data_IF_591800319266
#
_entry.id   IF_591800319266
#
_cell.length_a   1.000
_cell.length_b   1.000
_cell.length_c   1.000
_cell.angle_alpha   90.00
_cell.angle_beta   90.00
_cell.angle_gamma   90.00
#
_symmetry.space_group_name_H-M   'P 1'
#
loop_
_entity.id
_entity.type
_entity.pdbx_description
1 polymer ?
#
# COMPACT_ATOMS: atom_id res chain seq x y z
N UNK A 1 -17.64 -12.71 0.78
CA UNK A 1 -16.27 -12.29 0.87
C UNK A 1 -15.97 -11.45 -0.26
N UNK A 2 -15.68 -10.10 -0.34
CA UNK A 2 -15.98 -9.31 -1.28
C UNK A 2 -14.40 -9.37 -2.33
N UNK A 3 -14.22 -10.48 -3.17
CA UNK A 3 -13.35 -10.17 -4.09
C UNK A 3 -13.88 -8.78 -5.43
N UNK A 4 -13.26 -7.94 -4.73
CA UNK A 4 -13.94 -6.34 -5.53
C UNK A 4 -12.64 -5.69 -5.68
N UNK A 5 -12.03 -5.39 -6.74
CA UNK A 5 -11.09 -4.26 -7.42
C UNK A 5 -11.93 -3.03 -7.97
N UNK A 6 -11.94 -2.14 -6.50
CA UNK A 6 -12.16 -1.08 -6.78
C UNK A 6 -12.39 0.30 -7.75
N UNK A 7 -11.01 0.28 -8.61
CA UNK A 7 -11.00 0.81 -9.25
C UNK A 7 -12.25 1.69 -10.46
N UNK A 8 -12.34 2.66 -10.43
CA UNK A 8 -13.55 3.41 -11.47
C UNK A 8 -12.33 4.41 -12.71
N UNK A 9 -14.05 4.85 -13.24
CA UNK A 9 -13.18 5.94 -13.89
C UNK A 9 -13.17 7.10 -12.91
N UNK A 10 -12.44 8.34 -13.75
CA UNK A 10 -12.07 9.48 -13.22
C UNK A 10 -13.53 10.62 -12.81
N UNK A 11 -13.40 10.83 -11.67
CA UNK A 11 -14.67 11.45 -10.91
C UNK A 11 -14.56 12.99 -11.64
N UNK A 12 -15.72 13.11 -12.49
CA UNK A 12 -15.98 14.09 -13.39
C UNK A 12 -15.58 15.69 -12.87
N UNK A 13 -16.19 15.56 -11.67
CA UNK A 13 -16.05 16.69 -10.60
C UNK A 13 -14.48 16.87 -10.54
N UNK A 14 -14.01 16.30 -10.81
CA UNK A 14 -12.72 16.44 -9.66
C UNK A 14 -11.16 16.52 -10.77
N UNK A 15 -10.85 15.30 -11.83
CA UNK A 15 -9.92 15.13 -13.04
C UNK A 15 -10.76 15.55 -14.35
N UNK A 16 -10.84 16.56 -14.95
CA UNK A 16 -10.92 16.75 -16.43
C UNK A 16 -10.17 15.95 -17.13
N UNK A 17 -11.00 14.96 -18.52
CA UNK A 17 -10.44 14.31 -19.06
C UNK A 17 -9.80 15.45 -20.09
N UNK A 18 -9.98 16.28 -20.59
CA UNK A 18 -10.09 17.58 -21.55
C UNK A 18 -8.31 17.24 -21.29
N UNK A 19 -7.84 17.75 -20.86
CA UNK A 19 -6.35 17.17 -20.78
C UNK A 19 -5.93 15.93 -21.27
N UNK A 20 -6.36 15.11 -21.72
CA UNK A 20 -6.39 13.47 -21.32
C UNK A 20 -6.73 13.41 -22.97
N UNK A 21 -6.31 13.90 -24.04
CA UNK A 21 -6.92 13.87 -25.10
C UNK A 21 -6.16 12.55 -25.77
N UNK A 22 -6.88 11.45 -25.36
CA UNK A 22 -6.50 10.30 -26.65
C UNK A 22 -5.73 10.23 -27.90
N UNK A 23 -5.99 11.51 -28.91
CA UNK A 23 -5.57 11.61 -29.90
C UNK A 23 -3.44 12.28 -29.97
N UNK A 24 -3.16 12.45 -28.46
CA UNK A 24 -1.88 12.76 -28.22
C UNK A 24 -0.98 11.47 -28.23
N UNK A 25 -0.15 11.40 -29.07
CA UNK A 25 0.72 10.09 -28.69
C UNK A 25 1.41 9.55 -27.80
N UNK A 26 1.94 11.26 -27.30
CA UNK A 26 2.87 11.32 -26.05
C UNK A 26 1.94 11.16 -24.58
N UNK A 27 0.71 10.53 -24.76
CA UNK A 27 -0.39 10.18 -23.72
C UNK A 27 -0.69 8.60 -23.34
N UNK A 28 0.09 8.02 -24.74
CA UNK A 28 -1.14 6.42 -25.22
C UNK A 28 -0.44 5.77 -24.26
N UNK A 29 -1.55 5.22 -23.46
CA UNK A 29 -1.09 3.87 -22.33
C UNK A 29 -0.80 4.79 -21.13
N UNK A 30 -1.50 5.78 -20.83
CA UNK A 30 -2.26 6.60 -19.80
C UNK A 30 -3.42 6.38 -19.37
N UNK A 31 -3.58 5.64 -18.08
CA UNK A 31 -4.95 4.98 -17.40
C UNK A 31 -5.69 5.78 -17.10
N UNK A 32 -7.04 5.54 -17.26
CA UNK A 32 -8.39 6.71 -17.01
C UNK A 32 -8.84 5.91 -16.04
N UNK A 33 -8.71 5.13 -15.31
CA UNK A 33 -9.36 4.66 -13.97
C UNK A 33 -8.29 4.95 -12.88
N UNK A 34 -8.28 4.68 -11.74
CA UNK A 34 -7.79 4.45 -10.25
C UNK A 34 -8.99 4.25 -9.09
N UNK A 35 -8.45 3.85 -8.14
CA UNK A 35 -9.53 3.51 -7.14
C UNK A 35 -9.40 5.11 -6.04
N UNK A 36 -10.94 5.46 -5.74
CA UNK A 36 -11.28 6.96 -5.54
C UNK A 36 -11.74 6.28 -4.41
N UNK A 37 -11.50 7.22 -3.47
CA UNK A 37 -12.52 7.25 -2.08
C UNK A 37 -14.21 8.51 -2.56
N UNK A 38 -14.88 7.76 -1.90
CA UNK A 38 -16.25 7.79 -2.22
C UNK A 38 -16.64 9.35 -1.15
N UNK A 39 -16.07 9.56 -0.38
CA UNK A 39 -16.21 11.06 0.16
C UNK A 39 -16.19 12.16 -0.68
N UNK A 40 -16.47 13.09 -0.33
CA UNK A 40 -16.02 14.36 -1.13
C UNK A 40 -14.72 14.91 -0.31
N UNK A 41 -13.50 14.58 -0.99
CA UNK A 41 -12.24 14.77 -0.25
C UNK A 41 -11.58 16.72 -0.64
N UNK A 42 -12.65 17.61 -1.34
CA UNK A 42 -12.40 19.01 -1.01
C UNK A 42 -13.22 19.29 0.33
N UNK A 43 -14.42 18.69 0.88
CA UNK A 43 -14.89 18.64 1.72
C UNK A 43 -14.31 19.10 3.33
N UNK A 44 -14.28 19.89 3.84
CA UNK A 44 -13.40 20.36 5.02
C UNK A 44 -14.56 21.35 6.20
N UNK A 45 -14.39 20.68 7.31
CA UNK A 45 -14.46 21.55 8.79
C UNK A 45 -13.74 22.42 8.96
N UNK A 46 -13.40 23.67 8.01
CA UNK A 46 -12.78 25.08 8.65
C UNK A 46 -13.22 25.48 9.39
N UNK A 47 -14.39 26.13 10.32
CA UNK A 47 -15.13 26.43 11.54
C UNK A 47 -14.39 25.34 12.49
N UNK A 48 -14.24 24.21 12.45
CA UNK A 48 -14.05 23.27 13.60
C UNK A 48 -12.52 23.33 14.09
N UNK A 49 -11.47 23.39 12.66
CA UNK A 49 -9.95 23.78 13.34
C UNK A 49 -9.79 24.98 13.50
N UNK A 50 -10.99 26.36 13.44
CA UNK A 50 -10.85 27.78 13.75
C UNK A 50 -9.75 28.09 12.42
N UNK A 51 -9.95 27.76 11.09
CA UNK A 51 -9.83 28.19 9.78
C UNK A 51 -10.66 29.26 9.37
N UNK A 52 -10.13 29.94 8.83
CA UNK A 52 -11.03 31.02 7.66
C UNK A 52 -11.41 30.18 6.56
N UNK A 53 -12.23 30.94 5.79
CA UNK A 53 -13.06 30.31 4.46
C UNK A 53 -11.72 30.35 3.65
N UNK A 54 -10.87 31.49 3.45
CA UNK A 54 -10.02 31.93 2.42
C UNK A 54 -8.46 30.93 2.48
N UNK A 55 -8.47 30.32 4.12
CA UNK A 55 -7.58 29.03 4.39
C UNK A 55 -7.72 27.83 4.45
N UNK A 56 -9.47 27.71 4.58
CA UNK A 56 -9.94 26.11 3.75
C UNK A 56 -9.48 25.91 2.37
N UNK A 57 -9.84 27.25 1.75
CA UNK A 57 -9.73 27.37 0.05
C UNK A 57 -8.01 27.11 -0.35
N UNK A 58 -7.46 27.73 0.50
CA UNK A 58 -5.95 27.42 -0.23
C UNK A 58 -5.01 26.42 0.57
N UNK A 59 -5.62 25.60 1.34
CA UNK A 59 -4.90 24.46 1.84
C UNK A 59 -4.97 22.99 1.11
N UNK A 60 -3.91 22.73 1.29
CA UNK A 60 -4.29 21.16 0.17
C UNK A 60 -5.23 20.11 1.14
N UNK A 61 -6.01 19.36 0.30
CA UNK A 61 -7.33 18.28 0.39
C UNK A 61 -6.10 17.67 1.99
N UNK A 62 -5.15 16.99 1.24
CA UNK A 62 -4.27 15.90 1.86
C UNK A 62 -3.76 16.46 3.55
N UNK A 63 -3.63 17.52 3.88
CA UNK A 63 -3.67 18.61 4.80
C UNK A 63 -4.89 18.56 5.47
N UNK A 64 -6.08 18.69 5.02
CA UNK A 64 -6.85 18.62 5.60
C UNK A 64 -8.28 17.72 5.81
N UNK A 65 -7.43 16.59 5.63
CA UNK A 65 -8.26 15.23 5.80
C UNK A 65 -6.99 14.58 6.95
N UNK A 66 -5.72 14.89 7.03
CA UNK A 66 -4.82 14.69 7.99
C UNK A 66 -5.10 15.24 9.04
N UNK A 67 -6.04 16.61 9.58
CA UNK A 67 -6.21 17.04 10.82
C UNK A 67 -7.64 16.44 10.73
N UNK A 68 -8.57 15.80 10.65
CA UNK A 68 -9.39 15.53 10.59
C UNK A 68 -9.60 13.92 11.03
N UNK A 69 -8.74 13.30 10.39
CA UNK A 69 -8.38 11.69 11.19
C UNK A 69 -7.59 11.82 12.46
N UNK A 70 -6.89 13.07 12.31
CA UNK A 70 -5.48 13.01 13.48
C UNK A 70 -6.52 13.47 14.73
N UNK A 71 -7.71 14.17 14.65
CA UNK A 71 -8.49 14.88 15.52
C UNK A 71 -9.02 13.82 15.90
N UNK A 72 -9.86 12.47 15.35
CA UNK A 72 -10.70 11.74 15.87
C UNK A 72 -9.39 10.40 16.61
N UNK A 73 -8.62 10.70 16.31
CA UNK A 73 -7.82 9.93 17.15
C UNK A 73 -6.67 10.47 18.41
N UNK A 74 -7.30 12.04 18.90
CA UNK A 74 -6.69 12.50 20.19
C UNK A 74 -7.69 12.38 20.97
N UNK A 75 -6.84 11.26 22.12
CA UNK A 75 -7.52 11.85 24.01
C UNK A 75 -6.47 10.98 24.94
N UNK A 76 -5.28 10.67 24.43
CA UNK A 76 -4.44 10.17 24.73
C UNK A 76 -3.38 9.21 24.28
N UNK A 77 -2.45 10.18 23.67
CA UNK A 77 -1.85 9.20 22.65
C UNK A 77 0.01 9.72 22.77
N UNK A 78 0.76 8.45 22.60
CA UNK A 78 2.46 9.10 22.51
C UNK A 78 2.51 9.79 21.17
N UNK A 79 2.55 8.88 20.00
CA UNK A 79 2.49 8.91 18.77
C UNK A 79 1.49 8.74 17.80
N UNK A 80 1.29 9.68 16.93
CA UNK A 80 0.55 9.42 15.94
C UNK A 80 1.09 9.48 14.39
N UNK A 81 0.80 7.93 14.07
CA UNK A 81 1.35 7.94 12.64
C UNK A 81 0.32 8.17 11.35
N UNK A 82 0.18 8.72 10.07
CA UNK A 82 -0.81 9.12 9.61
C UNK A 82 -0.01 8.82 7.83
N UNK A 83 -0.84 8.74 7.06
CA UNK A 83 -0.74 8.41 5.68
C UNK A 83 -2.40 8.71 4.89
N UNK A 84 -1.76 9.75 3.83
CA UNK A 84 -2.64 10.02 3.13
C UNK A 84 -2.20 10.21 1.68
N UNK A 85 -3.40 9.85 0.66
CA UNK A 85 -2.74 9.94 -0.83
C UNK A 85 -3.88 10.58 -1.59
N UNK A 86 -4.27 11.69 -2.40
CA UNK A 86 -5.69 12.15 -2.98
C UNK A 86 -5.23 12.19 -4.51
N UNK A 87 -5.68 12.16 -5.54
CA UNK A 87 -5.55 12.41 -6.86
C UNK A 87 -6.57 12.99 -7.56
N UNK A 88 -5.31 14.69 -7.45
CA UNK A 88 -6.24 15.80 -7.39
C UNK A 88 -6.15 16.47 -9.14
N UNK A 89 -5.53 15.51 -9.83
CA UNK A 89 -4.88 16.06 -11.29
C UNK A 89 -4.67 15.32 -12.00
N UNK A 90 -4.93 15.24 -13.88
CA UNK A 90 -4.16 14.42 -14.55
C UNK A 90 -2.79 14.36 -14.96
N UNK A 91 -2.15 15.26 -13.68
CA UNK A 91 -0.59 15.85 -14.57
C UNK A 91 -0.02 14.80 -13.98
N UNK A 92 -0.06 14.49 -12.96
CA UNK A 92 0.86 13.15 -12.13
C UNK A 92 0.32 11.72 -12.90
N UNK A 93 -0.86 11.45 -13.46
CA UNK A 93 -0.87 10.46 -13.91
C UNK A 93 0.21 10.24 -15.39
N UNK A 94 0.07 11.36 -16.05
CA UNK A 94 0.87 11.82 -17.27
C UNK A 94 2.44 10.98 -16.90
N UNK A 95 2.54 11.98 -16.16
CA UNK A 95 4.14 12.01 -15.58
C UNK A 95 4.84 10.82 -15.35
N UNK A 96 3.81 9.80 -14.70
CA UNK A 96 3.75 8.27 -14.36
C UNK A 96 4.12 6.93 -15.35
N UNK A 97 2.61 7.82 -15.83
CA UNK A 97 2.82 6.76 -17.56
C UNK A 97 4.31 7.12 -18.39
N UNK A 98 4.59 8.58 -18.35
CA UNK A 98 6.12 8.80 -19.55
C UNK A 98 6.90 8.08 -18.70
N UNK A 99 7.27 7.61 -17.92
CA UNK A 99 8.23 6.72 -17.30
C UNK A 99 8.14 5.77 -16.93
N UNK A 100 7.18 5.09 -17.38
CA UNK A 100 6.94 3.40 -17.68
C UNK A 100 5.97 2.66 -16.18
N UNK A 101 5.49 3.16 -15.24
CA UNK A 101 5.46 3.27 -14.13
C UNK A 101 3.77 2.45 -14.11
N UNK A 102 2.90 3.26 -14.88
CA UNK A 102 1.33 2.82 -14.56
C UNK A 102 1.21 1.87 -15.37
N UNK A 103 0.07 0.81 -15.00
CA UNK A 103 -0.55 0.07 -15.95
C UNK A 103 -1.35 0.90 -16.54
N UNK A 104 -1.33 0.30 -17.63
CA UNK A 104 -2.32 0.66 -18.90
C UNK A 104 -3.99 0.32 -18.31
N UNK A 105 -3.62 -0.97 -18.00
CA UNK A 105 -5.60 -1.34 -17.10
C UNK A 105 -5.65 -0.44 -16.05
N UNK A 106 -4.77 0.38 -15.28
CA UNK A 106 -5.29 1.24 -13.92
C UNK A 106 -5.43 0.53 -12.71
N UNK A 107 -4.79 -0.88 -13.04
CA UNK A 107 -5.12 -1.85 -11.66
C UNK A 107 -3.79 -2.81 -11.51
N UNK A 108 -3.37 -2.80 -10.09
CA UNK A 108 -2.26 -3.75 -9.82
C UNK A 108 -2.54 -5.46 -9.91
N UNK A 109 -1.75 -6.00 -11.32
CA UNK A 109 -2.00 -7.69 -11.11
C UNK A 109 -0.97 -7.86 -10.45
N UNK A 110 -1.08 -7.75 -8.97
CA UNK A 110 0.18 -8.27 -7.99
C UNK A 110 0.56 -9.77 -8.38
N UNK A 111 1.55 -10.05 -8.34
CA UNK A 111 2.09 -11.72 -8.70
C UNK A 111 1.42 -11.79 -9.21
N UNK A 112 1.10 -11.57 -10.40
CA UNK A 112 0.13 -12.47 -11.83
C UNK A 112 1.30 -12.23 -12.85
N UNK A 113 1.12 -12.98 -13.77
CA UNK A 113 1.76 -12.92 -15.31
C UNK A 113 1.85 -12.27 -16.25
N UNK A 114 0.60 -11.13 -15.67
CA UNK A 114 -0.24 -10.11 -16.46
C UNK A 114 0.39 -8.39 -15.78
N UNK A 115 1.60 -8.67 -14.73
CA UNK A 115 1.85 -7.54 -14.06
C UNK A 115 2.54 -6.41 -15.41
N UNK A 116 2.19 -5.37 -15.78
CA UNK A 116 2.54 -4.08 -16.74
C UNK A 116 2.49 -3.24 -15.92
N UNK A 117 2.49 -3.10 -14.73
CA UNK A 117 2.85 -1.60 -13.46
C UNK A 117 1.75 -1.41 -12.76
N UNK A 118 1.67 -0.39 -12.10
CA UNK A 118 0.41 -0.03 -10.99
C UNK A 118 -0.54 0.94 -11.29
N UNK A 119 -1.74 0.06 -10.88
CA UNK A 119 -2.91 1.51 -10.47
C UNK A 119 -2.94 2.50 -9.67
N UNK A 120 -3.25 3.38 -9.54
CA UNK A 120 -3.14 4.85 -8.63
C UNK A 120 -4.14 4.28 -8.04
N UNK A 121 -4.35 5.10 -6.59
CA UNK A 121 -5.99 4.86 -5.45
C UNK A 121 -5.52 5.92 -4.28
N UNK A 122 -6.54 6.18 -4.00
CA UNK A 122 -6.64 7.12 -2.46
C UNK A 122 -6.69 6.35 -1.78
N UNK A 123 -6.03 6.96 -0.06
CA UNK A 123 -6.52 6.61 0.71
C UNK A 123 -5.74 7.60 2.02
N UNK A 124 -6.19 7.23 3.08
CA UNK A 124 -6.21 7.91 4.39
C UNK A 124 -6.14 7.11 5.37
N UNK A 125 -5.28 6.79 6.74
CA UNK A 125 -5.18 5.92 7.69
C UNK A 125 -4.36 6.77 8.74
N UNK A 126 -4.80 6.27 10.00
CA UNK A 126 -4.07 7.08 11.01
C UNK A 126 -4.11 5.75 11.73
N UNK A 127 -2.52 5.81 12.64
CA UNK A 127 -2.24 5.02 13.77
C UNK A 127 -2.39 5.28 14.84
N UNK A 128 -2.71 5.40 16.11
CA UNK A 128 -2.29 5.24 17.45
C UNK A 128 -1.34 4.67 17.87
N UNK A 129 -0.21 5.30 18.48
CA UNK A 129 1.12 4.25 18.87
C UNK A 129 1.14 4.67 20.22
N UNK A 130 1.27 3.62 20.99
CA UNK A 130 1.86 3.73 22.39
C UNK A 130 2.48 2.41 22.87
N UNK A 131 3.15 2.58 23.96
CA UNK A 131 4.18 1.29 24.96
C UNK A 131 2.46 0.71 25.11
N UNK A 132 3.26 -0.68 25.11
CA UNK A 132 2.35 -1.78 25.39
C UNK A 132 1.91 -1.79 27.25
N UNK A 133 3.10 -0.99 28.04
CA UNK A 133 2.80 -0.81 29.30
C UNK A 133 1.55 0.28 29.80
N UNK A 134 2.52 1.57 29.36
CA UNK A 134 1.31 2.58 29.48
C UNK A 134 -0.15 2.03 28.67
N UNK A 135 -0.28 1.37 27.49
CA UNK A 135 -1.33 0.88 27.07
C UNK A 135 -2.08 -0.07 27.89
N UNK A 136 -1.45 -0.91 28.61
CA UNK A 136 -2.11 -1.98 29.86
C UNK A 136 -2.36 -1.11 30.68
N UNK A 137 -1.91 0.21 31.73
CA UNK A 137 -1.89 0.78 32.66
C UNK A 137 -3.71 1.55 32.76
N UNK A 138 -3.58 2.21 31.08
CA UNK A 138 -4.25 2.96 31.30
C UNK A 138 -5.78 2.23 30.72
N UNK A 139 -5.78 1.04 30.47
CA UNK A 139 -7.29 0.41 30.16
C UNK A 139 -6.95 0.10 28.60
N UNK A 140 -6.46 0.58 27.67
CA UNK A 140 -6.45 0.87 26.32
C UNK A 140 -6.28 -0.47 25.61
N UNK A 141 -7.37 -0.60 24.55
CA UNK A 141 -7.47 -1.41 23.15
C UNK A 141 -6.61 -1.84 22.02
N UNK A 142 -5.80 -2.47 23.03
CA UNK A 142 -4.28 -3.42 22.22
C UNK A 142 -5.11 -4.34 20.98
N UNK A 143 -4.91 -3.63 19.54
CA UNK A 143 -4.96 -3.92 18.46
C UNK A 143 -4.20 -4.64 17.73
N UNK A 144 -3.45 -4.73 18.05
CA UNK A 144 -1.89 -5.11 17.39
C UNK A 144 -0.14 -4.35 18.29
N UNK A 145 0.30 -5.52 18.28
CA UNK A 145 1.94 -4.88 18.62
C UNK A 145 2.32 -5.11 17.70
N UNK A 146 3.46 -3.99 17.45
CA UNK A 146 4.31 -3.93 16.32
C UNK A 146 5.84 -3.71 17.30
N UNK A 147 6.28 -5.31 17.30
CA UNK A 147 6.91 -6.11 17.45
C UNK A 147 8.99 -5.36 16.87
N UNK A 148 9.24 -4.59 15.85
CA UNK A 148 10.04 -4.20 15.18
C UNK A 148 9.91 -3.19 14.17
N UNK A 149 10.48 -2.69 13.71
CA UNK A 149 10.36 -1.42 12.46
C UNK A 149 11.95 -1.13 12.12
N UNK A 150 12.10 -0.57 10.87
CA UNK A 150 13.04 -0.08 10.35
C UNK A 150 12.96 -0.03 8.73
N UNK A 151 14.33 0.56 8.35
CA UNK A 151 14.34 1.22 7.01
C UNK A 151 15.97 1.19 6.38
N UNK A 152 16.05 0.25 5.00
CA UNK A 152 17.31 0.13 4.64
C UNK A 152 17.20 1.47 2.96
N UNK A 153 18.16 1.05 2.06
CA UNK A 153 18.22 1.23 0.99
C UNK A 153 18.99 0.61 -0.34
N UNK A 154 18.41 0.40 -1.65
CA UNK A 154 18.42 -0.70 -2.75
C UNK A 154 20.24 -0.33 -3.06
N UNK A 155 20.66 0.36 -2.52
CA UNK A 155 22.33 0.31 -3.08
C UNK A 155 22.74 0.94 -4.08
N UNK A 156 23.69 0.33 -4.69
CA UNK A 156 24.09 1.01 -5.78
C UNK A 156 23.32 0.36 -7.54
N UNK A 157 21.90 1.07 -7.52
CA UNK A 157 20.90 0.25 -8.68
C UNK A 157 20.96 1.19 -9.35
N UNK A 158 19.98 0.80 -10.76
CA UNK A 158 19.91 2.28 -11.78
C UNK A 158 18.28 2.76 -10.76
N UNK A 159 18.15 4.20 -10.96
CA UNK A 159 17.32 4.93 -9.92
C UNK A 159 16.09 4.50 -9.23
N UNK A 160 15.43 3.50 -10.24
CA UNK A 160 13.96 2.82 -9.91
C UNK A 160 14.22 1.25 -9.92
N UNK A 161 15.33 0.35 -9.52
CA UNK A 161 15.38 -0.64 -10.02
C UNK A 161 15.26 -1.73 -8.34
N UNK A 162 14.34 -2.34 -7.97
CA UNK A 162 14.67 -2.95 -6.32
C UNK A 162 15.40 -4.14 -6.39
N UNK A 163 16.25 -3.97 -5.14
CA UNK A 163 17.02 -5.42 -5.01
C UNK A 163 16.32 -6.06 -3.99
N UNK A 164 16.46 -7.39 -4.47
CA UNK A 164 15.89 -8.73 -3.68
C UNK A 164 16.98 -8.73 -2.56
N UNK A 165 18.22 -8.68 -2.32
CA UNK A 165 19.16 -9.02 -1.46
C UNK A 165 18.90 -7.70 -0.66
N UNK A 166 18.82 -6.32 -0.79
CA UNK A 166 18.27 -5.69 0.12
C UNK A 166 17.01 -5.65 1.30
N UNK A 167 16.11 -6.20 0.84
CA UNK A 167 14.98 -6.63 0.86
C UNK A 167 15.32 -7.57 1.23
N UNK A 168 15.31 -8.26 1.86
CA UNK A 168 15.98 -10.18 2.30
C UNK A 168 16.63 -9.16 3.43
N UNK A 169 17.64 -8.65 3.28
CA UNK A 169 18.50 -8.49 4.75
C UNK A 169 17.70 -7.79 5.91
N UNK A 170 16.95 -6.93 4.99
CA UNK A 170 15.96 -5.87 6.05
C UNK A 170 14.94 -6.81 6.83
N UNK A 171 14.32 -7.17 5.93
CA UNK A 171 13.03 -8.46 6.69
C UNK A 171 14.14 -8.89 7.48
N UNK A 172 15.35 -9.78 7.13
CA UNK A 172 16.10 -10.84 8.45
C UNK A 172 16.43 -9.67 9.49
N UNK A 173 17.15 -8.56 9.24
CA UNK A 173 17.42 -8.16 10.49
C UNK A 173 16.19 -7.65 11.49
N UNK A 174 15.37 -7.43 10.58
CA UNK A 174 14.02 -7.31 11.58
C UNK A 174 13.60 -8.44 12.28
N UNK A 175 13.46 -9.22 11.81
CA UNK A 175 13.40 -10.80 12.37
C UNK A 175 14.47 -11.64 13.42
N UNK A 176 15.40 -10.87 13.35
CA UNK A 176 16.43 -10.77 14.26
C UNK A 176 16.78 -9.83 15.29
N UNK A 177 16.58 -8.37 15.15
CA UNK A 177 15.96 -7.42 16.03
C UNK A 177 14.63 -8.04 16.98
N UNK A 178 13.74 -8.30 16.30
CA UNK A 178 12.51 -8.76 17.28
C UNK A 178 12.43 -10.25 17.92
N UNK A 179 13.73 -10.79 17.58
CA UNK A 179 13.57 -12.16 18.00
C UNK A 179 12.95 -12.95 17.86
N UNK A 180 11.95 -13.16 16.48
CA UNK A 180 11.51 -13.98 15.98
C UNK A 180 11.84 -14.98 14.93
N UNK A 181 11.10 -16.30 15.08
CA UNK A 181 11.12 -16.90 14.33
C UNK A 181 10.49 -16.98 12.71
N UNK A 182 11.22 -16.46 11.85
CA UNK A 182 10.73 -16.88 10.25
C UNK A 182 9.26 -17.68 10.18
N UNK A 183 9.50 -19.02 10.47
CA UNK A 183 8.20 -19.92 10.54
C UNK A 183 7.18 -19.90 11.05
N UNK A 184 7.19 -19.22 12.11
CA UNK A 184 5.92 -18.64 12.86
C UNK A 184 5.33 -18.02 12.46
N UNK A 185 5.40 -17.47 10.82
CA UNK A 185 5.19 -16.13 10.47
C UNK A 185 3.99 -16.79 9.40
N UNK A 186 2.51 -16.72 9.46
CA UNK A 186 1.75 -17.00 8.49
C UNK A 186 0.86 -16.36 7.63
N UNK A 187 1.28 -14.82 7.22
CA UNK A 187 0.38 -14.22 6.99
C UNK A 187 1.83 -12.20 6.24
N UNK A 188 1.69 -12.37 4.81
CA UNK A 188 2.97 -11.37 4.62
C UNK A 188 2.24 -10.71 3.78
N UNK A 189 1.93 -9.42 4.11
CA UNK A 189 1.20 -8.21 3.61
C UNK A 189 2.05 -7.57 2.40
N UNK A 190 2.42 -7.95 1.12
CA UNK A 190 3.56 -7.67 0.64
C UNK A 190 3.69 -6.10 0.06
N UNK A 191 4.54 -5.59 -0.83
CA UNK A 191 4.53 -4.17 -1.31
C UNK A 191 3.44 -4.64 -2.68
N UNK A 192 3.87 -5.82 -3.70
CA UNK A 192 2.93 -6.14 -4.59
C UNK A 192 2.37 -4.99 -5.65
N UNK A 193 3.63 -4.49 -6.36
CA UNK A 193 3.11 -3.68 -7.54
C UNK A 193 2.03 -4.31 -8.13
N UNK A 194 2.69 -5.16 -8.90
CA UNK A 194 2.04 -5.43 -10.12
C UNK A 194 2.91 -5.21 -11.29
N UNK A 195 4.52 -5.15 -10.83
CA UNK A 195 5.56 -4.83 -12.17
C UNK A 195 6.16 -5.75 -12.34
N UNK A 196 6.40 -6.09 -13.92
CA UNK A 196 6.86 -7.46 -14.79
C UNK A 196 8.41 -7.85 -13.78
N UNK A 197 9.40 -6.24 -13.01
CA UNK A 197 10.12 -6.86 -12.39
C UNK A 197 10.45 -6.55 -10.55
N UNK A 198 9.29 -5.60 -10.44
CA UNK A 198 9.32 -5.75 -8.81
C UNK A 198 8.81 -7.21 -8.69
N UNK A 199 8.00 -7.70 -8.44
CA UNK A 199 7.15 -8.75 -7.92
C UNK A 199 7.62 -10.06 -8.12
N UNK A 200 8.36 -10.49 -9.25
CA UNK A 200 9.42 -11.65 -8.74
C UNK A 200 10.26 -11.34 -7.72
N UNK A 201 11.42 -10.32 -7.66
CA UNK A 201 12.34 -9.99 -7.21
C UNK A 201 11.90 -10.01 -5.44
N UNK A 202 10.98 -9.20 -5.21
CA UNK A 202 10.33 -8.99 -4.25
C UNK A 202 9.47 -10.68 -3.01
N UNK A 203 9.31 -11.71 -4.21
CA UNK A 203 8.50 -12.84 -4.01
C UNK A 203 9.71 -13.23 -3.49
N UNK A 204 10.70 -13.66 -4.22
CA UNK A 204 12.07 -14.07 -4.12
C UNK A 204 13.07 -13.91 -2.99
N UNK A 205 12.93 -12.63 -2.50
CA UNK A 205 13.39 -12.00 -1.08
C UNK A 205 12.48 -12.26 0.13
N UNK A 206 11.22 -12.43 -0.13
CA UNK A 206 10.29 -13.19 0.50
C UNK A 206 10.46 -14.61 0.73
N UNK A 207 10.41 -15.01 -0.26
CA UNK A 207 11.15 -16.88 -0.13
C UNK A 207 12.30 -17.54 0.64
N UNK A 208 13.21 -16.10 0.10
CA UNK A 208 14.93 -16.77 0.75
C UNK A 208 14.76 -16.16 2.61
N UNK A 209 13.99 -15.51 3.29
CA UNK A 209 13.36 -15.46 4.52
C UNK A 209 12.60 -16.63 5.18
N UNK A 210 11.19 -16.34 4.45
CA UNK A 210 10.35 -17.22 4.89
C UNK A 210 9.85 -18.78 4.78
N UNK A 211 10.99 -19.10 3.36
CA UNK A 211 10.62 -20.44 2.80
C UNK A 211 11.44 -21.35 3.19
N UNK A 212 12.69 -21.10 3.93
CA UNK A 212 13.59 -22.29 3.82
C UNK A 212 12.80 -23.35 5.37
N UNK A 213 12.88 -24.37 5.23
CA UNK A 213 12.24 -25.18 6.00
C UNK A 213 10.34 -25.19 6.76
N UNK A 214 10.27 -24.80 5.50
CA UNK A 214 8.26 -24.17 5.51
C UNK A 214 7.96 -25.75 4.97
N UNK A 215 7.06 -26.41 5.33
CA UNK A 215 6.49 -27.64 4.85
C UNK A 215 5.40 -26.70 3.65
N UNK A 216 5.39 -27.57 2.92
CA UNK A 216 3.87 -27.32 1.88
C UNK A 216 2.33 -27.34 2.21
N UNK A 217 2.64 -27.70 3.82
CA UNK A 217 1.00 -27.97 4.72
C UNK A 217 0.52 -26.58 5.14
N UNK A 218 1.89 -25.69 5.41
CA UNK A 218 1.48 -24.90 6.30
C UNK A 218 2.67 -23.32 5.58
N UNK A 219 1.99 -23.15 4.04
CA UNK A 219 2.97 -22.36 3.21
C UNK A 219 2.74 -20.84 3.89
N UNK A 220 3.64 -19.96 3.33
CA UNK A 220 3.34 -18.69 4.27
C UNK A 220 2.52 -18.03 2.90
N UNK A 221 1.35 -17.21 3.49
CA UNK A 221 0.59 -16.81 2.68
C UNK A 221 1.07 -15.53 2.39
N UNK A 222 0.83 -14.91 1.24
CA UNK A 222 1.21 -13.64 0.46
C UNK A 222 0.28 -12.92 0.02
N UNK A 223 -0.23 -11.49 0.52
CA UNK A 223 -1.09 -10.84 -0.12
C UNK A 223 -0.65 -9.67 -0.62
N UNK A 224 -1.18 -8.90 -1.53
CA UNK A 224 -1.53 -7.51 -1.81
C UNK A 224 -2.24 -6.46 -2.08
N UNK A 225 -2.25 -5.92 -1.08
CA UNK A 225 -3.74 -5.21 -0.83
C UNK A 225 -3.81 -3.98 -2.23
N UNK A 226 -2.54 -3.67 -2.46
CA UNK A 226 -3.27 -3.34 -4.16
C UNK A 226 -3.66 -3.87 -5.33
N UNK A 227 -3.85 -4.79 -4.86
CA UNK A 227 -4.64 -5.54 -6.16
C UNK A 227 -6.06 -5.29 -6.06
N UNK A 228 -6.39 -4.54 -4.53
CA UNK A 228 -7.94 -4.81 -4.46
C UNK A 228 -8.29 -3.08 -4.36
N UNK A 229 -7.37 -1.83 -4.10
CA UNK A 229 -7.35 -0.83 -3.75
C UNK A 229 -6.54 0.18 -4.72
N UNK A 230 -5.96 -0.58 -5.34
CA UNK A 230 -4.98 0.45 -6.19
C UNK A 230 -3.38 0.87 -5.16
N UNK A 231 -2.44 1.24 -5.80
CA UNK A 231 -0.88 1.62 -4.98
C UNK A 231 -1.56 2.90 -4.73
N UNK A 232 -1.53 3.12 -2.97
CA UNK A 232 -2.21 4.22 -2.04
C UNK A 232 -0.56 5.22 -2.18
N UNK A 233 -0.12 5.20 -2.75
CA UNK A 233 1.42 5.76 -2.46
C UNK A 233 1.48 6.50 -1.63
N UNK A 234 1.54 7.47 -1.09
CA UNK A 234 1.74 8.17 0.63
C UNK A 234 0.95 7.25 1.19
N UNK A 235 0.02 6.71 0.94
CA UNK A 235 -1.07 5.90 2.52
C UNK A 235 -0.70 4.38 2.06
N UNK A 236 -0.22 4.27 1.51
CA UNK A 236 0.38 2.41 1.30
C UNK A 236 0.70 2.15 2.47
N UNK A 237 2.10 2.05 2.97
CA UNK A 237 2.18 1.39 4.09
C UNK A 237 1.08 1.33 5.13
N UNK A 238 0.55 2.55 5.20
CA UNK A 238 -0.70 2.14 6.88
C UNK A 238 -2.30 1.52 6.41
N UNK A 239 -2.20 1.18 4.70
CA UNK A 239 -3.62 0.34 4.36
C UNK A 239 -2.62 -0.68 4.63
N UNK A 240 -1.83 -1.00 4.22
CA UNK A 240 -1.31 -2.60 4.96
C UNK A 240 -1.02 -2.85 6.48
N UNK A 241 -0.63 -2.28 7.27
CA UNK A 241 -0.52 -2.34 8.80
C UNK A 241 -2.12 -2.44 8.99
N UNK A 242 -3.23 -1.91 8.78
CA UNK A 242 -4.72 -1.92 9.14
C UNK A 242 -5.06 -3.03 8.05
N UNK A 243 -4.61 -3.56 6.88
CA UNK A 243 -5.25 -4.86 7.00
C UNK A 243 -4.30 -6.03 7.89
N UNK A 244 -3.26 -6.06 7.98
CA UNK A 244 -2.68 -7.06 8.81
C UNK A 244 -3.05 -6.88 10.33
N UNK A 245 -3.83 -6.15 10.58
CA UNK A 245 -4.50 -5.83 12.20
C UNK A 245 -6.04 -6.61 12.08
N UNK A 246 -6.85 -6.20 10.63
CA UNK A 246 -8.04 -7.17 10.79
C UNK A 246 -7.74 -8.41 10.59
N UNK A 247 -6.48 -8.89 9.99
CA UNK A 247 -6.80 -10.22 9.51
C UNK A 247 -6.42 -10.62 10.76
N UNK A 248 -5.91 -10.17 11.84
CA UNK A 248 -5.14 -10.53 13.85
C UNK A 248 -6.43 -10.87 14.31
N UNK A 249 -7.65 -9.53 13.84
CA UNK A 249 -9.02 -9.81 14.86
C UNK A 249 -9.76 -10.75 14.28
N UNK A 250 -10.06 -10.65 13.02
CA UNK A 250 -11.06 -11.60 12.17
C UNK A 250 -10.37 -12.91 11.74
N UNK A 251 -8.95 -12.90 12.32
CA UNK A 251 -8.65 -14.69 12.20
C UNK A 251 -8.51 -15.38 10.62
N UNK A 252 -8.71 -14.27 9.81
CA UNK A 252 -8.95 -14.79 8.69
C UNK A 252 -8.54 -14.37 7.35
N UNK A 253 -7.29 -14.33 6.53
CA UNK A 253 -6.36 -13.79 5.18
C UNK A 253 -7.93 -13.49 4.27
N UNK A 254 -7.92 -12.02 4.21
CA UNK A 254 -8.58 -11.74 2.69
C UNK A 254 -8.31 -12.09 1.23
N UNK A 255 -8.77 -12.28 0.21
CA UNK A 255 -8.18 -12.95 -1.03
C UNK A 255 -7.58 -11.46 -2.05
N UNK A 256 -6.48 -11.72 -2.36
CA UNK A 256 -5.98 -11.08 -3.41
C UNK A 256 -6.59 -11.39 -4.76
N UNK A 257 -6.46 -9.99 -5.36
CA UNK A 257 -7.10 -10.52 -7.04
C UNK A 257 -5.97 -9.49 -7.58
N UNK A 258 -5.62 -9.98 -8.61
CA UNK A 258 -6.15 -11.45 -9.07
C UNK A 258 -5.71 -12.38 -8.13
N UNK A 259 -6.57 -13.63 -8.28
CA UNK A 259 -6.47 -14.74 -6.90
C UNK A 259 -5.16 -15.58 -7.49
N UNK A 260 -3.77 -15.71 -6.65
CA UNK A 260 -2.95 -16.50 -6.49
C UNK A 260 -2.60 -18.40 -6.77
N UNK A 261 -4.33 -18.36 -7.41
CA UNK A 261 -4.09 -19.81 -7.58
C UNK A 261 -3.65 -20.22 -8.68
N UNK A 262 -2.65 -20.30 -8.26
CA UNK A 262 -1.60 -20.80 -10.02
C UNK A 262 -0.35 -21.08 -9.36
N UNK A 263 0.30 -20.29 -8.77
CA UNK A 263 1.80 -19.81 -8.99
C UNK A 263 2.73 -20.92 -7.92
N UNK A 264 2.78 -21.86 -8.46
CA UNK A 264 3.93 -22.21 -7.21
C UNK A 264 5.40 -21.59 -7.58
N UNK A 265 5.70 -21.32 -6.45
CA UNK A 265 6.70 -20.27 -6.55
C UNK A 265 8.35 -21.08 -6.32
N UNK A 266 8.05 -22.61 -6.82
CA UNK A 266 8.91 -23.66 -6.44
C UNK A 266 9.77 -24.05 -8.26
N UNK A 267 9.20 -23.01 -8.50
CA UNK A 267 10.03 -23.43 -10.39
C UNK A 267 10.63 -22.44 -11.23
N UNK A 268 10.81 -21.11 -10.35
CA UNK A 268 11.82 -20.53 -10.75
C UNK A 268 13.29 -20.71 -10.83
N UNK A 269 13.60 -21.83 -10.06
CA UNK A 269 14.99 -22.63 -10.44
C UNK A 269 15.40 -23.60 -11.29
N UNK A 270 14.75 -23.49 -12.45
CA UNK A 270 15.23 -23.97 -14.26
C UNK A 270 15.00 -22.89 -15.28
N UNK A 271 15.92 -22.20 -15.47
CA UNK A 271 16.28 -22.41 -17.73
C UNK A 271 17.31 -20.68 -17.39
N UNK A 272 18.56 -21.36 -17.86
CA UNK A 272 19.97 -20.53 -17.88
C UNK A 272 20.87 -19.83 -16.97
#
# INVERSE_FOLDING_TARGET
MFRKNVARQFPADRISNSKYDATNESLKGTPHNACFLERNVTAFDAEFFGMSSDEDLGADPQQRVLLEVTYRALEDVQAIVAGCDILLSPDCFIALSALGFLSPDGVCQSFDSRANGYGRGEGFGVLIIKSVDDAVRDGDTIRAIIRATGTNQNGRTTLAHPSKEMQAQLIQSLYDKAQLNPLDTQFFEAHGTGTAIGDPLEAMAIGKVFGRGRSLDQPLIIGALKANIGHLEGCTGIAGVLQTILVLEHGTIPSTIPSLTGTNLASAETHG
#
